data_IF_596188275191
#
_entry.id   IF_596188275191
#
_cell.length_a   1.000
_cell.length_b   1.000
_cell.length_c   1.000
_cell.angle_alpha   90.00
_cell.angle_beta   90.00
_cell.angle_gamma   90.00
#
_symmetry.space_group_name_H-M   'P 1'
#
loop_
_entity.id
_entity.type
_entity.pdbx_description
1 polymer ?
#
# COMPACT_ATOMS: atom_id res chain seq x y z
N UNK A 1 23.22 -28.06 34.70
CA UNK A 1 22.25 -26.64 33.79
C UNK A 1 22.25 -27.17 32.22
N UNK A 2 21.73 -27.48 31.94
CA UNK A 2 21.79 -27.65 30.45
C UNK A 2 21.54 -26.47 29.78
N UNK A 3 22.39 -25.56 28.95
CA UNK A 3 22.32 -24.38 28.47
C UNK A 3 21.60 -24.63 27.35
N UNK A 4 20.31 -24.30 27.49
CA UNK A 4 19.64 -24.17 26.01
C UNK A 4 19.87 -23.23 25.36
N UNK A 5 20.90 -23.23 24.33
CA UNK A 5 21.02 -22.77 23.05
C UNK A 5 20.29 -22.07 22.20
N UNK A 6 20.14 -20.78 22.91
CA UNK A 6 18.78 -20.54 21.80
C UNK A 6 19.20 -19.55 20.84
N UNK A 7 18.24 -20.50 19.31
CA UNK A 7 18.61 -20.72 18.48
C UNK A 7 18.21 -19.40 17.76
N UNK A 8 17.37 -18.83 17.87
CA UNK A 8 16.76 -17.56 17.49
C UNK A 8 16.34 -16.51 18.28
N UNK A 9 16.45 -15.26 17.64
CA UNK A 9 17.08 -14.26 18.37
C UNK A 9 15.37 -13.80 18.20
N UNK A 10 15.23 -12.46 19.16
CA UNK A 10 13.87 -11.82 19.67
C UNK A 10 14.08 -10.85 19.14
N UNK A 11 13.15 -9.67 17.98
CA UNK A 11 13.29 -8.08 17.92
C UNK A 11 12.64 -8.06 19.27
N UNK A 12 12.93 -6.54 19.40
CA UNK A 12 12.42 -5.35 20.65
C UNK A 12 10.70 -5.60 20.16
N UNK A 13 10.20 -5.57 19.24
CA UNK A 13 8.71 -5.53 18.82
C UNK A 13 8.18 -7.11 19.00
N UNK A 14 8.72 -7.99 18.51
CA UNK A 14 8.41 -9.39 19.12
C UNK A 14 8.46 -9.90 20.91
N UNK A 15 9.43 -9.20 21.50
CA UNK A 15 9.35 -8.84 22.79
C UNK A 15 8.24 -8.21 23.46
N UNK A 16 8.34 -7.15 23.29
CA UNK A 16 6.86 -6.45 23.83
C UNK A 16 5.61 -6.87 23.16
N UNK A 17 5.59 -7.73 22.04
CA UNK A 17 4.28 -8.36 21.72
C UNK A 17 4.50 -9.50 22.67
N UNK A 18 5.26 -10.49 22.98
CA UNK A 18 4.93 -11.16 23.97
C UNK A 18 4.84 -11.24 25.50
N UNK A 19 5.24 -9.69 26.08
CA UNK A 19 4.76 -9.50 27.07
C UNK A 19 3.28 -9.53 27.12
N UNK A 20 2.88 -8.47 26.25
CA UNK A 20 1.18 -8.13 25.60
C UNK A 20 0.09 -8.98 25.75
N UNK A 21 0.55 -10.32 25.00
CA UNK A 21 -0.23 -11.63 24.50
C UNK A 21 0.04 -13.04 25.35
N UNK A 22 1.07 -13.55 25.14
CA UNK A 22 1.44 -14.24 26.21
C UNK A 22 1.68 -14.47 27.60
N UNK A 23 2.20 -12.99 28.32
CA UNK A 23 2.33 -12.83 29.42
C UNK A 23 3.09 -13.23 30.82
N UNK A 24 3.71 -14.71 30.06
CA UNK A 24 4.11 -15.89 31.70
C UNK A 24 5.31 -16.23 30.87
N UNK A 25 6.08 -16.07 31.43
CA UNK A 25 7.59 -17.01 30.88
C UNK A 25 8.63 -16.10 30.71
N UNK A 26 9.39 -16.89 30.79
CA UNK A 26 11.03 -16.24 29.71
C UNK A 26 10.23 -16.48 27.95
N UNK A 27 10.55 -15.06 27.49
CA UNK A 27 10.72 -14.77 25.88
C UNK A 27 11.24 -15.74 24.95
N UNK A 28 12.42 -15.72 25.39
CA UNK A 28 12.93 -16.36 24.35
C UNK A 28 13.26 -18.31 24.86
N UNK A 29 13.08 -18.79 25.98
CA UNK A 29 12.57 -20.29 26.30
C UNK A 29 11.74 -20.42 25.35
N UNK A 30 10.15 -19.50 26.07
CA UNK A 30 9.05 -19.55 25.20
C UNK A 30 8.97 -19.93 24.06
N UNK A 31 9.96 -18.95 23.03
CA UNK A 31 9.81 -18.92 21.70
C UNK A 31 10.49 -20.20 20.61
N UNK A 32 11.41 -20.32 21.65
CA UNK A 32 12.38 -21.51 21.23
C UNK A 32 11.66 -22.70 21.24
N UNK A 33 10.69 -22.87 22.36
CA UNK A 33 9.36 -24.27 22.22
C UNK A 33 8.71 -24.01 21.24
N UNK A 34 8.17 -23.06 21.22
CA UNK A 34 7.33 -22.67 20.52
C UNK A 34 7.26 -22.97 18.69
N UNK A 35 8.74 -22.72 18.45
CA UNK A 35 9.15 -23.07 17.00
C UNK A 35 9.60 -24.61 16.98
N UNK A 36 9.62 -25.11 17.90
CA UNK A 36 10.48 -26.72 17.80
C UNK A 36 9.25 -26.99 17.95
N UNK A 37 7.97 -26.87 18.52
CA UNK A 37 6.99 -27.67 18.42
C UNK A 37 6.03 -27.30 17.92
N UNK A 38 5.83 -26.28 17.04
CA UNK A 38 4.90 -25.65 16.37
C UNK A 38 4.20 -26.29 15.15
N UNK A 39 3.34 -25.78 14.11
CA UNK A 39 3.26 -26.12 13.15
C UNK A 39 3.73 -25.11 12.34
N UNK A 40 4.60 -25.69 11.11
CA UNK A 40 5.14 -24.77 10.12
C UNK A 40 4.09 -24.48 9.44
N UNK A 41 3.98 -23.02 8.89
CA UNK A 41 2.96 -22.84 7.54
C UNK A 41 3.56 -22.78 6.38
N UNK A 42 2.82 -22.44 5.36
CA UNK A 42 3.20 -22.68 3.77
C UNK A 42 4.08 -21.36 3.51
N UNK A 43 4.41 -20.08 4.19
CA UNK A 43 4.35 -18.83 4.43
C UNK A 43 6.35 -18.85 5.49
N UNK A 44 6.28 -19.97 6.11
CA UNK A 44 7.52 -19.67 6.63
C UNK A 44 7.09 -19.51 8.13
N UNK A 45 5.74 -19.16 8.50
CA UNK A 45 5.57 -18.44 9.82
C UNK A 45 5.01 -19.70 10.29
N UNK A 46 4.96 -19.87 11.54
CA UNK A 46 5.01 -21.32 12.96
C UNK A 46 3.80 -21.02 13.77
N UNK A 47 2.33 -21.87 14.02
CA UNK A 47 1.53 -22.05 14.41
C UNK A 47 1.91 -22.83 16.01
N UNK A 48 1.66 -22.04 16.94
CA UNK A 48 1.81 -22.71 18.18
C UNK A 48 0.61 -22.25 19.47
N UNK A 49 -0.33 -23.15 19.32
CA UNK A 49 -1.79 -23.39 19.82
C UNK A 49 -2.15 -21.95 19.63
N UNK A 50 -2.62 -21.20 20.34
CA UNK A 50 -3.62 -20.48 19.40
C UNK A 50 -2.29 -19.03 18.86
N UNK A 51 -1.40 -19.33 18.57
CA UNK A 51 -0.51 -18.13 18.47
C UNK A 51 0.34 -18.12 16.70
N UNK A 52 0.29 -17.16 16.07
CA UNK A 52 0.96 -17.27 14.71
C UNK A 52 2.67 -16.50 15.50
N UNK A 53 3.45 -16.81 15.19
CA UNK A 53 5.51 -16.72 15.40
C UNK A 53 5.69 -16.37 13.77
N UNK A 54 5.75 -14.98 13.90
CA UNK A 54 6.56 -14.97 12.43
C UNK A 54 8.16 -14.85 12.55
N UNK A 55 8.57 -15.46 11.40
CA UNK A 55 9.95 -15.50 11.28
C UNK A 55 10.61 -15.15 9.99
N UNK A 56 11.64 -14.15 9.98
CA UNK A 56 12.42 -14.03 8.87
C UNK A 56 13.96 -14.92 9.46
N UNK A 57 14.53 -15.62 8.70
CA UNK A 57 15.32 -16.62 8.79
C UNK A 57 15.06 -17.28 10.21
N UNK A 58 16.82 -16.62 11.21
CA UNK A 58 16.48 -17.03 12.69
C UNK A 58 16.15 -16.01 13.92
N UNK A 59 15.14 -14.78 12.95
CA UNK A 59 14.70 -13.58 13.68
C UNK A 59 13.27 -13.96 14.08
N UNK A 60 12.84 -13.43 14.82
CA UNK A 60 11.50 -13.28 15.70
C UNK A 60 10.87 -12.20 15.58
N UNK A 61 9.92 -11.75 14.34
CA UNK A 61 9.79 -10.54 13.88
C UNK A 61 8.50 -9.81 14.90
N UNK A 62 7.50 -11.01 15.15
CA UNK A 62 6.19 -10.34 15.95
C UNK A 62 5.73 -11.81 16.35
N UNK A 63 4.62 -11.90 17.53
CA UNK A 63 4.15 -12.48 17.82
C UNK A 63 2.55 -12.23 18.04
N UNK A 64 1.52 -12.96 17.35
CA UNK A 64 0.08 -12.51 17.18
C UNK A 64 -0.86 -13.91 17.54
N UNK A 65 -2.18 -13.50 17.79
CA UNK A 65 -2.81 -14.24 17.91
C UNK A 65 -2.90 -15.42 16.55
N UNK A 66 -3.37 -16.72 16.32
CA UNK A 66 -3.43 -17.43 14.91
C UNK A 66 -4.73 -17.23 14.55
N UNK A 67 -5.64 -17.15 15.27
CA UNK A 67 -7.01 -16.68 14.89
C UNK A 67 -7.51 -15.11 15.30
N UNK A 68 -6.83 -14.15 15.19
CA UNK A 68 -6.98 -12.89 15.35
C UNK A 68 -8.01 -12.14 14.40
N UNK A 69 -9.28 -12.53 14.30
CA UNK A 69 -10.29 -11.41 13.70
C UNK A 69 -10.09 -10.21 13.85
N UNK A 70 -9.35 -9.87 14.60
CA UNK A 70 -8.83 -8.17 14.81
C UNK A 70 -8.15 -7.95 14.31
N UNK A 71 -6.84 -8.97 13.81
CA UNK A 71 -5.98 -8.47 13.10
C UNK A 71 -6.34 -8.56 11.28
N UNK A 72 -6.79 -9.45 10.89
CA UNK A 72 -7.86 -9.19 9.46
C UNK A 72 -8.53 -8.49 9.57
N UNK A 73 -9.25 -7.79 10.54
CA UNK A 73 -10.06 -6.72 10.62
C UNK A 73 -9.46 -5.41 10.46
N UNK A 74 -8.02 -5.47 11.20
CA UNK A 74 -7.35 -4.15 11.73
C UNK A 74 -6.65 -3.72 10.05
N UNK A 75 -6.05 -5.08 9.08
CA UNK A 75 -5.90 -5.17 7.82
C UNK A 75 -6.52 -4.45 6.67
N UNK A 76 -7.63 -5.08 7.09
CA UNK A 76 -8.86 -4.42 6.22
C UNK A 76 -9.14 -3.27 6.34
N UNK A 77 -9.10 -2.64 7.70
CA UNK A 77 -9.23 -0.87 8.20
C UNK A 77 -7.96 -0.02 7.30
N UNK A 78 -6.99 -0.69 7.30
CA UNK A 78 -5.84 -0.14 7.04
C UNK A 78 -5.60 0.02 5.60
N UNK A 79 -5.80 -1.30 5.36
CA UNK A 79 -6.40 -1.36 3.52
C UNK A 79 -7.28 -0.71 3.23
N UNK A 80 -7.83 -0.24 3.40
CA UNK A 80 -9.52 0.41 3.02
C UNK A 80 -9.22 1.99 3.46
N UNK A 81 -8.68 2.25 4.83
CA UNK A 81 -8.01 3.92 4.67
C UNK A 81 -7.21 4.22 3.88
N UNK A 82 -6.18 3.29 3.71
CA UNK A 82 -5.16 3.66 2.25
C UNK A 82 -5.40 3.48 1.50
N UNK A 83 -6.67 3.02 0.53
CA UNK A 83 -7.29 3.26 -0.63
C UNK A 83 -8.31 4.47 -0.47
N UNK A 84 -8.85 4.55 0.20
CA UNK A 84 -9.73 5.83 0.67
C UNK A 84 -8.92 6.92 0.62
N UNK A 85 -7.68 6.99 0.85
CA UNK A 85 -6.90 8.01 0.51
C UNK A 85 -6.40 8.15 -0.67
N UNK A 86 -6.06 7.22 -1.65
CA UNK A 86 -5.78 7.37 -2.83
C UNK A 86 -6.71 7.68 -3.77
N UNK A 87 -8.33 7.13 -3.27
CA UNK A 87 -9.67 7.52 -3.90
C UNK A 87 -9.90 8.82 -3.74
N UNK A 88 -9.35 9.68 -2.58
CA UNK A 88 -9.35 11.22 -2.56
C UNK A 88 -8.56 11.69 -3.45
N UNK A 89 -7.45 11.39 -3.79
CA UNK A 89 -6.47 12.03 -4.43
C UNK A 89 -6.51 11.85 -6.14
N UNK A 90 -6.91 10.80 -6.15
CA UNK A 90 -7.05 10.25 -7.62
C UNK A 90 -8.23 10.84 -8.06
N UNK A 91 -9.34 10.76 -7.77
CA UNK A 91 -10.67 11.59 -8.02
C UNK A 91 -10.74 12.73 -8.22
N UNK A 92 -10.48 13.80 -8.26
CA UNK A 92 -10.08 15.07 -9.35
C UNK A 92 -9.40 14.98 -10.02
N UNK A 93 -7.81 14.39 -10.01
CA UNK A 93 -7.17 14.16 -11.12
C UNK A 93 -7.71 13.42 -11.95
N UNK A 94 -8.77 12.47 -11.75
CA UNK A 94 -8.90 12.08 -12.94
C UNK A 94 -10.20 12.98 -13.95
N UNK A 95 -10.96 13.81 -13.09
CA UNK A 95 -11.92 14.47 -13.53
C UNK A 95 -11.35 16.04 -14.23
N UNK A 96 -10.11 16.57 -13.98
CA UNK A 96 -8.88 17.85 -13.95
C UNK A 96 -8.73 16.83 -15.35
N UNK A 97 -8.88 15.96 -15.58
CA UNK A 97 -7.94 15.32 -16.77
C UNK A 97 -8.97 15.05 -18.04
N UNK A 98 -9.96 15.02 -17.88
CA UNK A 98 -11.40 14.98 -18.38
C UNK A 98 -11.47 16.59 -18.48
N UNK A 99 -11.54 17.18 -18.11
CA UNK A 99 -11.47 18.58 -18.13
C UNK A 99 -11.03 19.06 -19.00
N UNK A 100 -9.42 19.28 -19.04
CA UNK A 100 -8.75 19.50 -19.85
C UNK A 100 -8.70 18.82 -21.47
N UNK A 101 -8.89 17.42 -21.32
CA UNK A 101 -8.73 16.86 -22.59
C UNK A 101 -10.29 17.78 -23.32
N UNK A 102 -11.19 17.85 -22.81
CA UNK A 102 -12.64 18.36 -23.44
C UNK A 102 -11.80 19.91 -24.07
N UNK A 103 -11.35 20.47 -22.93
CA UNK A 103 -10.95 22.11 -23.26
C UNK A 103 -10.10 22.30 -24.34
N UNK A 104 -9.11 20.90 -24.84
CA UNK A 104 -8.27 21.07 -25.63
C UNK A 104 -9.04 20.66 -26.98
N UNK A 105 -10.00 19.52 -27.02
CA UNK A 105 -10.88 19.29 -27.97
C UNK A 105 -11.73 20.70 -28.61
N UNK A 106 -12.14 21.88 -27.68
CA UNK A 106 -12.77 22.80 -27.70
C UNK A 106 -11.90 24.32 -28.91
N UNK A 107 -10.61 23.96 -28.03
CA UNK A 107 -9.50 24.76 -28.31
C UNK A 107 -9.26 24.40 -30.47
N UNK A 108 -8.96 23.22 -30.23
CA UNK A 108 -9.11 22.66 -31.52
C UNK A 108 -10.07 23.01 -32.68
N UNK A 109 -11.33 23.02 -32.34
CA UNK A 109 -12.44 23.30 -33.18
C UNK A 109 -12.26 24.68 -32.96
N UNK A 110 -12.00 25.77 -32.48
CA UNK A 110 -11.97 27.04 -32.64
C UNK A 110 -10.92 27.43 -33.35
N UNK A 111 -9.53 26.88 -33.32
CA UNK A 111 -8.60 26.60 -34.33
C UNK A 111 -9.13 26.71 -35.64
N UNK A 112 -9.66 25.67 -36.11
CA UNK A 112 -10.21 25.07 -37.30
C UNK A 112 -11.28 26.26 -37.78
N UNK A 113 -11.99 26.87 -36.86
CA UNK A 113 -13.18 28.10 -37.75
C UNK A 113 -12.49 29.29 -37.54
N UNK A 114 -11.21 29.67 -36.81
CA UNK A 114 -10.51 30.98 -37.26
C UNK A 114 -10.37 31.23 -38.65
N UNK A 115 -10.32 32.78 -39.52
CA UNK A 115 -9.55 32.66 -40.37
C UNK A 115 -8.47 33.47 -40.42
N UNK A 116 -8.05 34.58 -38.97
CA UNK A 116 -7.67 35.04 -38.79
C UNK A 116 -6.00 34.72 -38.05
N UNK A 117 -5.15 34.49 -38.69
CA UNK A 117 -3.42 34.02 -38.55
C UNK A 117 -3.44 34.17 -37.26
N UNK A 118 -3.03 35.48 -36.61
CA UNK A 118 -3.05 35.93 -35.41
C UNK A 118 -3.96 35.27 -34.35
N UNK A 119 -4.81 35.01 -34.47
CA UNK A 119 -6.11 34.10 -33.45
C UNK A 119 -5.82 33.18 -33.66
N UNK A 120 -5.29 32.11 -34.97
CA UNK A 120 -4.49 31.34 -34.73
C UNK A 120 -3.54 30.62 -33.98
N UNK A 121 -2.87 31.31 -34.18
CA UNK A 121 -1.55 31.20 -32.81
C UNK A 121 -1.33 31.35 -32.00
N UNK A 122 -2.13 32.38 -31.55
CA UNK A 122 -2.62 32.08 -29.95
C UNK A 122 -4.17 31.69 -29.24
N UNK A 123 -4.55 30.74 -30.38
CA UNK A 123 -5.09 29.42 -29.46
C UNK A 123 -4.33 27.56 -29.68
N UNK A 124 -3.26 28.10 -30.76
CA UNK A 124 -2.90 27.05 -30.81
C UNK A 124 -1.48 27.00 -29.72
N UNK A 125 -0.95 28.44 -29.38
CA UNK A 125 0.23 28.34 -28.12
C UNK A 125 -0.95 28.10 -26.70
N UNK A 126 -1.85 28.20 -26.93
CA UNK A 126 -3.39 27.81 -25.79
C UNK A 126 -2.96 26.09 -25.79
N UNK A 127 -3.49 25.27 -26.62
CA UNK A 127 -3.08 24.51 -26.80
C UNK A 127 -1.94 23.49 -26.24
N UNK A 128 -1.07 24.22 -26.93
CA UNK A 128 0.25 23.45 -25.98
C UNK A 128 0.50 23.68 -24.40
N UNK A 129 -0.64 25.03 -24.30
CA UNK A 129 0.20 24.83 -22.56
C UNK A 129 -1.23 23.93 -22.19
N UNK A 130 -2.16 23.60 -22.36
CA UNK A 130 -3.34 22.17 -22.29
C UNK A 130 -2.65 21.43 -22.51
N UNK A 131 -1.72 20.81 -23.42
CA UNK A 131 -1.28 19.51 -23.53
C UNK A 131 0.15 19.38 -22.87
N UNK A 132 0.78 19.93 -22.72
CA UNK A 132 1.80 20.45 -20.98
C UNK A 132 1.31 19.74 -19.55
N UNK A 133 -0.38 20.47 -19.29
CA UNK A 133 -1.19 20.51 -18.02
C UNK A 133 -1.77 18.86 -17.73
N UNK A 134 -2.22 18.34 -19.22
CA UNK A 134 -2.31 17.18 -19.50
C UNK A 134 -1.61 15.96 -19.28
N UNK A 135 -0.37 16.39 -19.74
CA UNK A 135 1.02 15.27 -19.69
C UNK A 135 0.90 15.47 -18.26
N UNK A 136 1.25 16.73 -17.33
CA UNK A 136 1.51 16.96 -15.96
C UNK A 136 0.34 15.72 -14.80
N UNK A 137 -0.72 16.04 -15.09
CA UNK A 137 -1.42 15.48 -14.45
C UNK A 137 -1.54 13.71 -14.87
N UNK A 138 -1.64 13.24 -16.17
CA UNK A 138 -1.17 11.86 -16.17
C UNK A 138 0.03 10.90 -15.59
N UNK A 139 0.80 12.21 -15.29
CA UNK A 139 2.11 11.50 -14.54
C UNK A 139 1.56 11.72 -13.47
N UNK A 140 1.07 12.21 -12.64
CA UNK A 140 0.79 12.65 -11.34
C UNK A 140 -0.34 11.45 -10.91
N UNK A 141 -0.83 11.12 -11.62
CA UNK A 141 -2.12 9.68 -11.46
C UNK A 141 -1.29 8.38 -12.18
N UNK A 142 -0.09 8.49 -12.75
CA UNK A 142 0.53 7.32 -12.86
C UNK A 142 1.25 6.96 -11.15
N UNK A 143 1.93 8.45 -11.41
CA UNK A 143 2.37 8.24 -9.54
C UNK A 143 1.89 7.67 -8.82
N UNK A 144 0.73 8.60 -8.43
CA UNK A 144 -0.38 7.50 -7.60
C UNK A 144 -0.70 6.13 -7.48
N UNK A 145 -0.52 5.44 -9.00
CA UNK A 145 -0.80 4.05 -9.55
C UNK A 145 0.22 3.53 -8.78
N UNK A 146 1.53 3.87 -9.21
CA UNK A 146 2.61 3.14 -9.01
C UNK A 146 2.93 2.98 -7.30
N UNK A 147 2.57 4.08 -6.91
CA UNK A 147 2.62 3.94 -5.06
C UNK A 147 1.67 3.25 -4.58
N UNK A 148 0.54 3.29 -5.19
CA UNK A 148 -0.67 2.16 -4.82
C UNK A 148 -0.55 0.78 -5.08
N UNK A 149 0.48 0.28 -6.03
CA UNK A 149 1.19 -1.12 -6.15
C UNK A 149 2.14 -1.04 -5.02
N UNK A 150 2.72 -0.74 -4.57
CA UNK A 150 3.52 -1.01 -3.82
C UNK A 150 2.65 -1.56 -2.61
N UNK A 151 1.50 -0.93 -1.93
CA UNK A 151 0.47 -1.39 -1.31
C UNK A 151 -0.18 -2.25 -1.59
N UNK A 152 0.33 -3.00 -2.66
CA UNK A 152 -0.96 -4.36 -3.43
C UNK A 152 -2.46 -3.91 -3.74
N UNK A 153 -2.30 -2.44 -4.09
CA UNK A 153 -3.61 -2.20 -4.25
C UNK A 153 -3.82 -2.04 -6.04
N UNK A 154 -4.69 -3.03 -6.57
CA UNK A 154 -4.58 -2.94 -7.72
C UNK A 154 -5.47 -1.58 -8.38
N UNK A 155 -5.71 -1.15 -9.75
CA UNK A 155 -5.87 -0.07 -10.54
C UNK A 155 -7.47 -0.19 -10.32
N UNK A 156 -7.84 -1.91 -10.41
CA UNK A 156 -9.75 -1.82 -9.90
C UNK A 156 -10.16 -1.35 -8.77
N UNK A 157 -9.57 -1.51 -7.77
CA UNK A 157 -9.85 -1.10 -6.63
C UNK A 157 -10.11 0.34 -6.30
N UNK A 158 -8.97 1.47 -6.91
CA UNK A 158 -9.31 2.90 -7.16
C UNK A 158 -10.35 3.65 -8.26
N UNK A 159 -10.83 2.74 -9.14
CA UNK A 159 -12.14 3.46 -10.00
C UNK A 159 -13.06 3.14 -9.24
N UNK A 160 -13.90 2.37 -8.26
CA UNK A 160 -15.40 2.30 -7.49
C UNK A 160 -15.45 3.57 -6.82
#
# INVERSE_FOLDING_TARGET
>A
MISIKTKYTLTKHAHDRFHQRVRKGDPKAWTNLAIERGIPLEDGNIRYGDYLIVLKDKMVVTISYYNDQQLRDFKHDVVKTIVNKFKRKLKPLLKRKKETQIEIYEAKIRELKARNPKVVASIAEHIVELEKDLNAVSTEINDLYRIAQMYHIQRGDLNG
#
